data_IF_382832898377
#
_entry.id   IF_382832898377
#
_cell.length_a   1.000
_cell.length_b   1.000
_cell.length_c   1.000
_cell.angle_alpha   90.00
_cell.angle_beta   90.00
_cell.angle_gamma   90.00
#
_symmetry.space_group_name_H-M   'P 1'
#
loop_
_entity.id
_entity.type
_entity.pdbx_description
1 polymer ?
#
# COMPACT_ATOMS: atom_id res chain seq x y z
N UNK A 1 -19.93 24.16 -0.04
CA UNK A 1 -19.97 23.16 0.99
C UNK A 1 -19.39 21.91 -0.27
N UNK A 2 -17.72 21.83 0.20
CA UNK A 2 -18.09 20.55 -0.92
C UNK A 2 -18.35 19.46 -0.14
N UNK A 3 -19.01 18.25 -1.04
CA UNK A 3 -19.62 17.30 -0.32
C UNK A 3 -18.30 16.07 -0.27
N UNK A 4 -18.63 15.58 0.68
CA UNK A 4 -17.69 14.40 0.88
C UNK A 4 -17.72 13.45 -0.31
N UNK A 5 -16.33 13.33 -1.26
CA UNK A 5 -16.83 12.27 -1.99
C UNK A 5 -17.33 11.02 -2.04
N UNK A 6 -18.86 10.67 -2.66
CA UNK A 6 -19.39 9.20 -2.21
C UNK A 6 -18.67 7.95 -2.53
N UNK A 7 -17.26 8.26 -3.78
CA UNK A 7 -16.79 7.64 -4.17
C UNK A 7 -15.38 8.11 -4.30
N UNK A 8 -14.33 7.26 -4.18
CA UNK A 8 -13.11 7.71 -4.22
C UNK A 8 -12.38 6.95 -2.93
N UNK A 9 -10.89 7.19 -3.42
CA UNK A 9 -10.06 6.74 -2.29
C UNK A 9 -9.92 7.72 -1.40
N UNK A 10 -10.21 8.88 -0.85
CA UNK A 10 -10.81 9.75 -0.12
C UNK A 10 -11.88 9.50 0.27
N UNK A 11 -12.98 8.39 -0.10
CA UNK A 11 -13.99 8.09 1.43
C UNK A 11 -14.06 7.06 1.22
N UNK A 12 -12.96 6.24 1.32
CA UNK A 12 -12.53 4.98 2.09
C UNK A 12 -11.82 5.52 3.32
N UNK A 13 -12.92 5.44 4.97
CA UNK A 13 -12.16 5.54 6.32
C UNK A 13 -11.64 4.54 6.44
N UNK A 14 -10.62 4.99 7.24
CA UNK A 14 -9.60 3.79 7.72
C UNK A 14 -9.95 2.71 8.23
N UNK A 15 -11.15 2.55 8.93
CA UNK A 15 -11.65 1.24 9.10
C UNK A 15 -12.24 0.26 7.88
N UNK A 16 -12.41 0.95 7.16
CA UNK A 16 -12.76 0.34 5.75
C UNK A 16 -11.39 -0.28 4.79
N UNK A 17 -10.45 0.51 4.79
CA UNK A 17 -8.97 -0.03 4.71
C UNK A 17 -8.52 -1.41 5.15
N UNK A 18 -8.71 -0.97 6.79
CA UNK A 18 -8.33 -2.23 7.40
C UNK A 18 -9.10 -3.75 6.88
N UNK A 19 -10.61 -3.51 6.80
CA UNK A 19 -10.96 -4.73 6.24
C UNK A 19 -10.95 -5.06 4.76
N UNK A 20 -10.43 -4.32 3.66
CA UNK A 20 -9.60 -4.95 2.52
C UNK A 20 -8.38 -5.18 2.87
N UNK A 21 -7.12 -4.45 4.33
CA UNK A 21 -6.20 -5.98 4.64
C UNK A 21 -6.74 -7.13 4.63
N UNK A 22 -7.57 -7.32 5.54
CA UNK A 22 -8.06 -8.54 6.31
C UNK A 22 -8.60 -9.07 5.55
N UNK A 23 -8.90 -9.27 4.29
CA UNK A 23 -9.06 -9.67 3.27
C UNK A 23 -8.55 -10.25 2.23
N UNK A 24 -7.39 -9.25 2.57
CA UNK A 24 -6.22 -9.71 1.66
C UNK A 24 -5.29 -10.49 2.25
N UNK A 25 -5.04 -10.10 3.32
CA UNK A 25 -4.57 -11.35 4.41
C UNK A 25 -4.66 -12.70 4.05
N UNK A 26 -6.22 -12.45 4.42
CA UNK A 26 -6.85 -13.55 4.34
C UNK A 26 -6.67 -15.00 3.44
N UNK A 27 -6.56 -14.40 2.22
CA UNK A 27 -6.79 -14.64 0.70
C UNK A 27 -4.73 -15.33 0.99
N UNK A 28 -3.85 -14.49 0.99
CA UNK A 28 -2.44 -14.99 1.22
C UNK A 28 -2.48 -15.91 2.25
N UNK A 29 -2.88 -15.77 3.09
CA UNK A 29 -2.89 -16.91 4.72
C UNK A 29 -2.25 -18.39 3.92
N UNK A 30 -3.32 -18.75 2.41
CA UNK A 30 -2.81 -19.73 2.01
C UNK A 30 -1.62 -19.81 1.20
N UNK A 31 -0.31 -19.24 0.89
CA UNK A 31 0.69 -18.60 0.57
C UNK A 31 1.79 -18.95 1.83
N UNK A 32 1.69 -19.44 2.90
CA UNK A 32 2.00 -18.94 3.72
C UNK A 32 3.56 -18.26 4.13
N UNK A 33 3.85 -17.27 2.87
CA UNK A 33 4.87 -16.43 2.86
C UNK A 33 4.65 -15.39 4.23
N UNK A 34 5.69 -14.79 4.71
CA UNK A 34 5.77 -13.51 5.30
C UNK A 34 5.62 -12.57 4.66
N UNK A 35 5.55 -11.23 4.87
CA UNK A 35 4.87 -10.30 4.32
C UNK A 35 5.97 -9.28 4.05
N UNK A 36 7.04 -8.92 3.50
CA UNK A 36 8.02 -8.36 3.43
C UNK A 36 7.96 -7.37 4.12
N UNK A 37 8.90 -6.41 4.77
CA UNK A 37 9.16 -5.41 5.43
C UNK A 37 8.30 -3.92 4.61
N UNK A 38 8.82 -3.73 4.09
CA UNK A 38 8.90 -3.11 3.01
C UNK A 38 7.37 -2.42 2.73
N UNK A 39 6.48 -3.86 2.65
CA UNK A 39 4.96 -4.13 2.27
C UNK A 39 3.97 -3.84 3.30
N UNK A 40 4.70 -4.38 4.43
CA UNK A 40 3.93 -3.63 5.83
C UNK A 40 4.24 -1.94 6.03
N UNK A 41 5.15 -1.39 5.58
CA UNK A 41 5.39 0.13 5.89
C UNK A 41 4.68 0.39 4.95
N UNK A 42 4.17 -0.13 3.89
CA UNK A 42 3.14 0.63 2.30
C UNK A 42 1.60 0.17 2.98
N UNK A 43 1.35 -1.15 3.84
CA UNK A 43 0.00 -1.03 4.06
C UNK A 43 -0.38 0.04 5.51
N UNK A 44 0.53 0.15 6.62
CA UNK A 44 0.60 1.37 6.78
C UNK A 44 0.45 2.71 6.94
N UNK A 45 0.59 3.36 6.05
CA UNK A 45 0.45 4.25 5.14
C UNK A 45 -0.39 4.18 4.14
N UNK A 46 -1.07 3.21 3.91
CA UNK A 46 -2.40 3.39 3.33
C UNK A 46 -3.59 3.48 4.34
N UNK A 47 -3.24 2.64 5.56
CA UNK A 47 -4.16 2.28 6.80
C UNK A 47 -4.54 4.05 7.42
N UNK A 48 -3.00 4.95 7.06
CA UNK A 48 -3.13 6.30 8.05
C UNK A 48 -3.80 7.09 6.68
N UNK A 49 -4.08 6.47 5.79
CA UNK A 49 -5.06 7.58 4.69
C UNK A 49 -3.82 8.29 3.77
N UNK A 50 -2.79 8.15 4.24
CA UNK A 50 -1.23 8.87 3.53
C UNK A 50 -1.15 8.10 1.71
N UNK A 51 -1.84 7.00 1.79
CA UNK A 51 -1.71 6.58 0.08
C UNK A 51 -2.93 6.12 -0.32
N UNK A 52 -3.56 5.84 -1.33
CA UNK A 52 -4.13 5.23 -2.08
C UNK A 52 -4.05 3.42 -2.65
N UNK A 53 -4.56 2.78 -2.64
CA UNK A 53 -4.14 1.61 -2.81
C UNK A 53 -3.78 1.48 -4.38
N UNK A 54 -3.81 2.86 -5.18
CA UNK A 54 -2.92 2.57 -6.74
C UNK A 54 -1.45 3.14 -6.24
N UNK A 55 -1.30 3.68 -5.36
CA UNK A 55 -0.09 4.10 -4.96
C UNK A 55 0.87 2.91 -4.23
N UNK A 56 -0.03 2.08 -3.48
CA UNK A 56 1.15 1.26 -2.49
C UNK A 56 0.77 0.31 -4.02
N UNK A 57 0.11 -0.07 -5.08
CA UNK A 57 0.47 -0.80 -5.98
C UNK A 57 1.65 -0.60 -7.12
N UNK A 58 1.59 0.53 -7.36
CA UNK A 58 2.78 0.92 -7.96
C UNK A 58 4.30 0.56 -7.15
N UNK A 59 4.16 1.59 -5.89
CA UNK A 59 5.35 0.94 -4.82
C UNK A 59 5.59 -0.05 -4.98
N UNK A 60 4.67 -1.39 -4.72
CA UNK A 60 5.13 -3.00 -4.79
C UNK A 60 5.66 -3.33 -6.22
N UNK A 61 5.47 -2.61 -7.41
CA UNK A 61 5.77 -2.63 -8.76
C UNK A 61 6.80 -1.93 -9.06
N UNK A 62 7.59 -1.33 -8.79
CA UNK A 62 8.61 -0.28 -8.16
C UNK A 62 9.83 -1.19 -8.12
N UNK A 63 10.61 -1.60 -8.94
CA UNK A 63 11.86 -2.39 -8.71
C UNK A 63 12.52 -1.21 -7.82
N UNK A 64 12.83 -2.71 -6.48
CA UNK A 64 13.80 -2.07 -5.72
C UNK A 64 14.85 -1.26 -6.11
N UNK A 65 15.10 0.41 -5.70
CA UNK A 65 16.27 0.70 -5.96
C UNK A 65 17.63 0.13 -6.11
N UNK A 66 17.73 -1.04 -7.39
CA UNK A 66 19.22 -1.07 -7.41
C UNK A 66 20.25 -0.14 -7.14
N UNK A 67 21.52 -0.64 -5.73
CA UNK A 67 22.13 0.17 -5.62
C UNK A 67 22.73 0.79 -6.87
N UNK A 68 22.71 0.42 -7.61
CA UNK A 68 23.23 0.47 -9.21
C UNK A 68 23.47 2.10 -9.48
N UNK A 69 22.40 2.79 -9.34
CA UNK A 69 21.85 3.99 -9.72
C UNK A 69 22.97 5.03 -8.57
N UNK A 70 23.37 4.27 -7.18
CA UNK A 70 24.16 5.80 -6.05
C UNK A 70 25.83 5.24 -6.66
N UNK A 71 26.30 4.65 -7.97
CA UNK A 71 27.81 4.38 -8.23
C UNK A 71 27.86 4.94 -9.31
N UNK A 72 26.79 5.65 -10.44
CA UNK A 72 26.92 5.73 -11.39
C UNK A 72 26.86 7.88 -11.26
N UNK A 73 26.81 8.38 -10.21
CA UNK A 73 27.13 9.99 -9.86
C UNK A 73 28.22 10.48 -9.04
N UNK A 74 29.14 9.23 -9.38
CA UNK A 74 30.69 9.49 -8.58
C UNK A 74 31.36 10.26 -9.71
#
# INVERSE_FOLDING_TARGET
MASPPKFGPAAQTPAARALVLARMARALLHLRKPLPAHVQALHQRYLAGELSWLQVYLALDAPAPTQAEELHQR
#
